data_IF_391173651475
#
_entry.id   IF_391173651475
#
_cell.length_a   1.000
_cell.length_b   1.000
_cell.length_c   1.000
_cell.angle_alpha   90.00
_cell.angle_beta   90.00
_cell.angle_gamma   90.00
#
_symmetry.space_group_name_H-M   'P 1'
#
loop_
_entity.id
_entity.type
_entity.pdbx_description
1 polymer ?
#
# COMPACT_ATOMS: atom_id res chain seq x y z
N UNK A 1 -3.02 -18.00 5.63
CA UNK A 1 -1.28 -18.70 5.57
C UNK A 1 -1.32 -18.27 6.77
N UNK A 2 -1.43 -17.36 7.38
CA UNK A 2 -0.85 -16.55 8.74
C UNK A 2 -1.79 -17.06 9.91
N UNK A 3 -3.01 -17.62 9.35
CA UNK A 3 -3.79 -17.65 10.46
C UNK A 3 -4.06 -18.67 11.54
N UNK A 4 -2.99 -18.94 11.25
CA UNK A 4 -2.37 -20.21 12.39
C UNK A 4 -1.82 -19.99 13.69
N UNK A 5 -0.79 -19.06 13.65
CA UNK A 5 0.09 -18.43 14.63
C UNK A 5 -0.30 -16.97 14.65
N UNK A 6 -1.20 -16.31 13.56
CA UNK A 6 -1.25 -14.54 14.19
C UNK A 6 -3.41 -14.17 14.14
N UNK A 7 -3.68 -13.26 14.68
CA UNK A 7 -5.01 -13.00 14.31
C UNK A 7 -4.62 -11.76 13.24
N UNK A 8 -5.01 -12.12 12.26
CA UNK A 8 -5.02 -11.32 11.07
C UNK A 8 -5.97 -10.32 11.00
N UNK A 9 -5.46 -9.03 10.57
CA UNK A 9 -6.87 -8.11 11.02
C UNK A 9 -6.30 -7.57 9.17
N UNK A 10 -6.89 -7.53 7.99
CA UNK A 10 -7.18 -6.87 6.79
C UNK A 10 -7.99 -5.45 6.58
N UNK A 11 -7.57 -4.27 6.70
CA UNK A 11 -8.25 -2.71 6.64
C UNK A 11 -7.87 -2.32 5.23
N UNK A 12 -9.41 -2.57 4.60
CA UNK A 12 -9.89 -1.56 3.70
C UNK A 12 -9.77 -0.18 3.65
N UNK A 13 -8.71 1.10 3.12
CA UNK A 13 -8.61 1.85 3.75
C UNK A 13 -9.63 2.77 2.99
N UNK A 14 -10.11 4.04 3.45
CA UNK A 14 -10.91 4.88 2.77
C UNK A 14 -11.07 4.58 1.31
N UNK A 15 -12.50 4.59 0.85
CA UNK A 15 -12.10 4.68 -0.80
C UNK A 15 -11.58 3.41 -1.44
N UNK A 16 -11.40 2.57 -0.59
CA UNK A 16 -10.94 0.43 -1.13
C UNK A 16 -12.03 0.08 -0.61
N UNK A 17 -12.25 -1.12 -1.16
CA UNK A 17 -13.01 -2.22 -0.81
C UNK A 17 -14.60 -2.19 -0.27
N UNK A 18 -14.47 -2.45 0.60
CA UNK A 18 -15.82 -1.91 1.52
C UNK A 18 -15.59 -1.07 2.37
N UNK A 19 -15.25 -0.22 2.93
CA UNK A 19 -15.05 1.14 3.16
C UNK A 19 -15.48 2.20 2.34
N UNK A 20 -15.85 3.19 2.89
CA UNK A 20 -16.98 4.14 2.10
C UNK A 20 -15.90 5.49 1.60
N UNK A 21 -15.91 5.93 0.56
CA UNK A 21 -15.19 7.46 -0.45
C UNK A 21 -15.49 8.22 1.08
N UNK A 22 -14.27 8.75 1.13
CA UNK A 22 -14.20 10.11 1.83
C UNK A 22 -14.75 11.33 1.32
N UNK A 23 -15.47 11.93 2.32
CA UNK A 23 -16.07 13.57 1.84
C UNK A 23 -15.70 13.95 1.09
N UNK A 24 -14.23 14.05 1.09
CA UNK A 24 -13.41 15.23 0.28
C UNK A 24 -11.84 14.77 -0.06
N UNK A 25 -11.62 15.16 -1.24
CA UNK A 25 -10.08 14.89 -1.41
C UNK A 25 -8.91 14.19 -0.11
N UNK A 26 -9.10 15.99 0.53
CA UNK A 26 -8.48 15.77 2.03
C UNK A 26 -8.28 14.50 2.71
N UNK A 27 -9.75 13.82 2.86
CA UNK A 27 -9.81 13.07 3.47
C UNK A 27 -8.88 12.01 2.69
N UNK A 28 -8.19 11.74 1.72
CA UNK A 28 -7.60 10.62 1.27
C UNK A 28 -6.43 10.79 1.63
N UNK A 29 -5.47 11.78 2.46
CA UNK A 29 -4.51 11.66 3.09
C UNK A 29 -4.20 10.29 4.31
N UNK A 30 -2.65 10.98 4.74
CA UNK A 30 -1.89 9.77 5.22
C UNK A 30 -3.01 9.49 6.61
N UNK A 31 -2.89 11.28 6.97
CA UNK A 31 -3.05 11.26 8.38
C UNK A 31 -5.37 10.33 8.93
N UNK A 32 -6.10 10.96 7.85
CA UNK A 32 -7.52 10.17 7.50
C UNK A 32 -7.43 9.13 7.57
N UNK A 33 -6.85 8.09 7.10
CA UNK A 33 -6.46 6.89 6.72
C UNK A 33 -6.05 5.79 7.77
N UNK A 34 -4.87 6.36 9.27
CA UNK A 34 -3.98 6.07 10.02
C UNK A 34 -5.33 6.21 10.81
N UNK A 35 -6.30 7.48 11.11
CA UNK A 35 -7.45 7.62 12.01
C UNK A 35 -8.10 6.18 11.90
N UNK A 36 -8.69 6.36 10.92
CA UNK A 36 -9.47 5.44 10.27
C UNK A 36 -8.94 3.60 10.89
N UNK A 37 -7.49 3.57 10.58
CA UNK A 37 -7.03 2.06 10.93
C UNK A 37 -6.74 2.05 12.45
N UNK A 38 -6.97 3.39 13.33
CA UNK A 38 -6.74 3.62 14.67
C UNK A 38 -8.14 2.64 14.84
N UNK A 39 -9.16 3.28 14.69
CA UNK A 39 -10.95 3.54 14.69
C UNK A 39 -11.03 2.36 14.78
N UNK A 40 -10.25 0.92 13.80
CA UNK A 40 -10.88 -0.15 13.57
C UNK A 40 -10.06 -1.11 14.99
N UNK A 41 -8.98 -0.78 15.26
CA UNK A 41 -8.33 -1.03 16.58
C UNK A 41 -9.29 -0.80 17.91
N UNK A 42 -9.41 0.02 17.75
CA UNK A 42 -10.31 0.74 18.89
C UNK A 42 -11.61 -0.20 18.87
N UNK A 43 -12.23 -0.12 18.07
CA UNK A 43 -13.72 -1.09 18.03
C UNK A 43 -13.44 -2.63 18.36
N UNK A 44 -11.96 -3.16 18.23
CA UNK A 44 -11.75 -4.29 18.30
C UNK A 44 -11.33 -4.76 19.72
N UNK A 45 -10.90 -3.48 19.97
CA UNK A 45 -10.16 -4.02 21.59
C UNK A 45 -8.82 -4.05 21.15
N UNK A 46 -7.97 -3.85 20.28
CA UNK A 46 -6.46 -3.66 20.28
C UNK A 46 -5.89 -2.63 20.87
N UNK A 47 -5.25 -3.08 21.59
CA UNK A 47 -4.13 -1.85 22.24
C UNK A 47 -2.51 -1.82 21.51
N UNK A 48 -2.44 -3.26 21.23
CA UNK A 48 -0.68 -3.53 20.69
C UNK A 48 -1.10 -4.39 19.07
N UNK A 49 -0.14 -4.14 18.27
CA UNK A 49 -0.38 -5.10 17.02
C UNK A 49 1.15 -4.95 16.33
N UNK A 50 1.58 -5.55 15.06
CA UNK A 50 2.19 -5.23 14.26
C UNK A 50 1.63 -4.97 13.24
N UNK A 51 2.54 -4.56 11.78
CA UNK A 51 1.93 -3.80 10.96
C UNK A 51 2.60 -4.57 9.72
N UNK A 52 2.09 -4.76 8.58
CA UNK A 52 2.44 -5.04 7.26
C UNK A 52 1.56 -4.58 6.55
N UNK A 53 2.97 -3.33 5.89
CA UNK A 53 2.27 -2.56 5.05
C UNK A 53 2.97 -2.27 3.38
N UNK A 54 2.25 -2.05 2.56
CA UNK A 54 2.58 -2.47 0.95
C UNK A 54 2.31 -1.14 0.88
N UNK A 55 3.15 -0.38 -0.25
CA UNK A 55 3.38 0.65 -1.02
C UNK A 55 2.25 2.16 0.01
N UNK A 56 1.33 2.06 -0.54
CA UNK A 56 0.49 2.83 0.12
C UNK A 56 0.64 2.90 1.88
N UNK A 57 -0.13 1.34 1.96
CA UNK A 57 -0.18 0.42 3.49
C UNK A 57 1.26 0.67 4.44
N UNK A 58 2.46 1.15 3.75
CA UNK A 58 3.35 1.20 4.23
C UNK A 58 3.32 2.44 4.93
N UNK A 59 3.39 3.21 4.07
CA UNK A 59 3.72 5.25 4.65
C UNK A 59 2.63 5.29 5.97
N UNK A 60 0.73 4.54 5.65
CA UNK A 60 0.16 4.99 6.31
C UNK A 60 0.31 4.38 7.59
N UNK A 61 1.00 2.93 7.74
CA UNK A 61 1.47 2.54 8.59
C UNK A 61 2.04 3.19 9.89
N UNK A 62 3.10 4.25 8.86
CA UNK A 62 4.03 5.36 9.94
C UNK A 62 3.15 5.57 10.55
N UNK A 63 2.15 6.25 9.88
CA UNK A 63 1.79 7.52 10.40
C UNK A 63 0.41 6.91 11.46
N UNK A 64 0.23 5.77 11.48
CA UNK A 64 -0.25 4.93 12.65
C UNK A 64 0.20 4.81 13.73
N UNK A 65 1.84 4.76 13.76
CA UNK A 65 2.51 4.55 14.52
C UNK A 65 2.55 5.86 15.62
N UNK A 66 3.05 7.59 14.60
CA UNK A 66 2.94 8.78 14.62
C UNK A 66 1.71 8.94 15.89
N UNK A 67 0.44 8.45 15.42
CA UNK A 67 -0.37 9.00 15.87
C UNK A 67 -0.98 8.17 17.27
N UNK A 68 -0.34 6.82 17.53
CA UNK A 68 -0.97 5.93 18.77
C UNK A 68 0.79 5.46 19.32
N UNK A 69 1.73 6.28 19.56
CA UNK A 69 3.06 5.88 19.71
C UNK A 69 2.65 4.84 20.70
N UNK A 70 3.81 3.50 20.76
CA UNK A 70 4.35 2.34 20.92
C UNK A 70 3.19 1.57 21.24
N UNK A 71 2.20 1.45 19.92
CA UNK A 71 0.87 0.61 20.19
C UNK A 71 1.76 -0.93 19.34
N UNK A 72 2.22 0.09 18.09
CA UNK A 72 2.68 -0.81 16.93
C UNK A 72 4.45 -1.11 17.25
N UNK A 73 4.54 -2.61 17.57
CA UNK A 73 5.41 -3.14 17.79
C UNK A 73 6.61 -3.23 16.98
N UNK A 74 6.29 -3.87 15.70
CA UNK A 74 6.74 -3.84 14.65
C UNK A 74 6.27 -3.59 13.21
N UNK A 75 7.02 -2.70 12.08
CA UNK A 75 6.57 -2.38 11.08
C UNK A 75 7.02 -3.67 9.90
N UNK A 76 6.53 -4.11 9.17
CA UNK A 76 7.44 -4.70 7.75
C UNK A 76 6.71 -3.69 6.99
N UNK A 77 7.05 -3.02 6.72
CA UNK A 77 7.29 -2.02 5.22
C UNK A 77 8.05 -2.51 3.63
N UNK A 78 6.66 -2.79 2.96
CA UNK A 78 7.04 -3.76 1.67
C UNK A 78 6.62 -2.49 0.65
N UNK A 79 8.01 -1.96 0.52
CA UNK A 79 7.71 -1.17 -1.22
C UNK A 79 6.89 0.06 -0.49
N UNK A 80 7.46 0.32 0.65
CA UNK A 80 6.39 1.70 1.27
C UNK A 80 6.65 2.69 0.69
N UNK A 81 5.66 3.76 0.98
CA UNK A 81 5.87 5.21 0.29
C UNK A 81 5.58 6.59 1.14
N UNK A 82 7.29 6.16 1.61
CA UNK A 82 7.63 7.29 2.54
C UNK A 82 8.81 7.76 2.06
N UNK A 83 9.14 9.19 1.60
CA UNK A 83 9.84 9.63 1.15
C UNK A 83 10.00 11.10 1.67
N UNK A 84 11.05 12.08 1.36
CA UNK A 84 11.75 13.26 1.56
C UNK A 84 11.50 13.91 0.20
N UNK A 85 10.06 14.64 -0.27
CA UNK A 85 10.44 15.35 -1.09
C UNK A 85 11.31 15.94 -2.04
N UNK A 86 12.31 16.84 -0.62
CA UNK A 86 12.90 17.49 -0.84
C UNK A 86 14.71 16.87 -1.57
N UNK A 87 14.40 16.08 -1.49
CA UNK A 87 16.04 14.88 -1.58
C UNK A 87 16.17 14.40 -2.71
N UNK A 88 14.88 14.56 -3.69
CA UNK A 88 14.56 14.11 -4.93
C UNK A 88 14.61 15.53 -5.73
N UNK A 89 15.16 15.65 -6.88
CA UNK A 89 15.01 16.71 -8.02
C UNK A 89 13.19 16.30 -8.44
N UNK A 90 12.87 17.47 -9.00
CA UNK A 90 11.15 17.47 -9.19
C UNK A 90 11.59 16.90 -10.73
N UNK A 91 11.01 16.06 -11.07
CA UNK A 91 10.59 14.94 -12.29
C UNK A 91 11.58 13.97 -12.00
N UNK A 92 12.41 13.87 -11.08
CA UNK A 92 12.53 12.23 -10.69
C UNK A 92 11.92 11.43 -9.83
N UNK A 93 10.91 11.76 -9.36
CA UNK A 93 10.13 11.08 -8.70
C UNK A 93 8.71 10.36 -9.59
N UNK A 94 8.66 8.67 -9.42
CA UNK A 94 7.70 8.16 -10.48
C UNK A 94 6.40 8.68 -9.98
N UNK A 95 5.84 9.34 -11.42
CA UNK A 95 4.57 9.94 -10.68
C UNK A 95 4.62 11.30 -11.55
N UNK A 96 5.95 11.55 -11.75
CA UNK A 96 6.23 13.32 -12.31
C UNK A 96 6.06 13.51 -13.78
N UNK A 97 5.10 14.29 -14.11
CA UNK A 97 4.58 14.11 -15.81
C UNK A 97 3.42 13.32 -16.32
N UNK A 98 2.88 13.43 -17.20
CA UNK A 98 1.80 13.43 -17.59
C UNK A 98 0.77 14.11 -17.69
N UNK A 99 -0.68 14.47 -17.65
CA UNK A 99 -1.10 15.62 -18.35
C UNK A 99 -1.51 16.53 -16.96
N UNK A 100 -1.91 15.46 -16.05
CA UNK A 100 -2.36 16.06 -14.56
C UNK A 100 -1.20 16.51 -14.00
N UNK A 101 0.40 16.01 -14.53
CA UNK A 101 1.69 16.48 -13.41
C UNK A 101 1.92 15.41 -12.41
N UNK A 102 1.09 14.46 -12.53
CA UNK A 102 0.91 12.89 -12.15
C UNK A 102 0.83 11.78 -12.86
N UNK A 103 1.87 11.01 -13.10
CA UNK A 103 1.53 10.40 -14.30
C UNK A 103 1.05 8.89 -13.75
N UNK A 104 1.10 8.45 -12.52
CA UNK A 104 0.77 7.38 -11.49
C UNK A 104 -1.56 7.65 -11.42
N UNK A 105 -1.14 9.00 -11.40
CA UNK A 105 -2.77 9.40 -11.34
C UNK A 105 -2.95 9.25 -12.58
N UNK A 106 -2.91 9.67 -14.12
CA UNK A 106 -3.43 9.94 -14.73
C UNK A 106 -3.50 8.14 -15.22
N UNK A 107 -2.69 6.93 -14.92
CA UNK A 107 -3.15 5.86 -15.42
C UNK A 107 -4.13 5.31 -14.42
N UNK A 108 -4.10 5.96 -13.27
CA UNK A 108 -5.58 5.37 -12.61
C UNK A 108 -6.49 5.99 -12.98
N UNK A 109 -6.94 7.53 -13.21
CA UNK A 109 -7.77 7.43 -14.35
C UNK A 109 -8.41 6.95 -15.34
N UNK A 110 -7.54 6.65 -16.23
CA UNK A 110 -7.75 5.69 -17.39
C UNK A 110 -7.79 4.57 -17.25
N UNK A 111 -8.23 3.95 -15.93
CA UNK A 111 -9.15 2.26 -15.88
C UNK A 111 -10.25 2.26 -16.19
N UNK A 112 -10.34 1.17 -16.97
CA UNK A 112 -11.44 1.00 -16.88
C UNK A 112 -12.31 0.72 -15.94
N UNK A 113 -13.19 1.18 -15.28
CA UNK A 113 -14.23 1.28 -14.13
C UNK A 113 -15.12 -0.33 -13.99
N UNK A 114 -15.46 -0.28 -15.10
CA UNK A 114 -17.12 -1.45 -15.54
C UNK A 114 -16.94 -2.30 -16.33
N UNK A 115 -16.60 -3.28 -15.94
CA UNK A 115 -16.43 -4.59 -17.13
C UNK A 115 -18.11 -5.59 -17.01
N UNK A 116 -18.31 -6.70 -17.95
CA UNK A 116 -18.64 -7.62 -18.08
C UNK A 116 -19.28 -8.07 -17.08
N UNK A 117 -18.20 -8.79 -16.90
CA UNK A 117 -17.86 -9.80 -15.61
C UNK A 117 -16.14 -9.90 -14.99
N UNK A 118 -16.56 -10.78 -13.74
CA UNK A 118 -14.81 -11.34 -13.37
C UNK A 118 -13.69 -11.89 -14.38
N UNK A 119 -14.67 -12.50 -15.32
CA UNK A 119 -14.01 -13.32 -15.81
C UNK A 119 -13.37 -12.58 -17.40
N UNK A 120 -14.07 -11.99 -17.70
CA UNK A 120 -13.40 -10.35 -18.29
C UNK A 120 -12.51 -9.66 -18.20
N UNK A 121 -12.29 -9.25 -16.42
CA UNK A 121 -11.28 -9.02 -15.78
C UNK A 121 -10.19 -10.03 -15.84
N UNK A 122 -10.34 -11.46 -15.42
CA UNK A 122 -9.49 -11.99 -15.50
C UNK A 122 -8.36 -12.17 -17.19
N UNK A 123 -9.45 -12.44 -17.89
CA UNK A 123 -8.81 -12.28 -18.71
C UNK A 123 -8.22 -10.99 -19.37
N UNK A 124 -8.57 -9.68 -19.03
CA UNK A 124 -7.62 -8.34 -19.60
C UNK A 124 -6.34 -8.80 -18.56
N UNK A 125 -6.46 -9.27 -17.38
CA UNK A 125 -5.44 -8.76 -16.62
C UNK A 125 -4.22 -9.47 -16.27
N UNK A 126 -4.69 -11.21 -16.58
CA UNK A 126 -3.60 -12.18 -15.87
C UNK A 126 -2.34 -12.92 -17.06
N UNK A 127 -2.35 -11.72 -18.37
CA UNK A 127 -1.54 -11.43 -19.21
C UNK A 127 -0.74 -10.53 -19.38
N UNK A 128 -1.00 -9.27 -18.46
CA UNK A 128 -0.36 -8.03 -18.77
C UNK A 128 0.09 -7.51 -17.69
N UNK A 129 1.07 -6.77 -17.34
CA UNK A 129 1.72 -6.13 -16.21
C UNK A 129 0.48 -5.33 -15.48
N UNK A 130 0.63 -4.81 -14.72
CA UNK A 130 1.53 -5.30 -13.60
C UNK A 130 0.76 -6.93 -12.55
N UNK A 131 -0.17 -7.43 -13.40
CA UNK A 131 -0.66 -8.53 -12.74
C UNK A 131 -0.27 -9.95 -13.36
N UNK A 132 0.46 -9.92 -14.62
CA UNK A 132 1.23 -11.19 -15.52
C UNK A 132 1.92 -11.74 -14.56
N UNK A 133 3.19 -11.65 -13.42
CA UNK A 133 3.50 -11.80 -12.31
C UNK A 133 3.15 -11.99 -11.19
N UNK A 134 1.89 -11.77 -10.86
CA UNK A 134 1.52 -11.98 -9.92
C UNK A 134 0.33 -13.57 -9.82
N UNK A 135 1.02 -14.18 -8.38
CA UNK A 135 0.63 -15.33 -8.01
C UNK A 135 -1.25 -15.81 -8.58
N UNK A 136 -1.45 -16.60 -8.67
CA UNK A 136 -2.75 -17.16 -9.22
C UNK A 136 -3.74 -16.37 -8.71
N UNK A 137 -3.58 -17.12 -7.40
CA UNK A 137 -4.44 -16.73 -5.92
C UNK A 137 -3.95 -15.73 -5.71
N UNK A 138 -3.49 -14.91 -5.71
CA UNK A 138 -3.29 -13.56 -5.34
C UNK A 138 -4.15 -12.35 -6.80
N UNK A 139 -4.27 -13.11 -7.65
CA UNK A 139 -4.75 -12.73 -8.48
C UNK A 139 -6.85 -13.10 -8.20
N UNK A 140 -6.33 -13.97 -8.00
CA UNK A 140 -8.68 -14.63 -7.73
C UNK A 140 -8.92 -13.77 -6.62
N UNK A 141 -7.82 -13.22 -5.48
CA UNK A 141 -8.34 -12.36 -4.52
C UNK A 141 -9.03 -10.93 -5.01
N UNK A 142 -7.72 -10.61 -5.89
CA UNK A 142 -7.87 -9.56 -6.10
C UNK A 142 -9.21 -8.83 -7.14
N UNK A 143 -9.44 -10.21 -7.87
CA UNK A 143 -11.00 -10.42 -8.58
C UNK A 143 -12.05 -10.24 -7.75
N UNK A 144 -11.81 -11.22 -6.61
CA UNK A 144 -12.72 -11.16 -5.67
C UNK A 144 -13.32 -9.81 -5.02
N UNK A 145 -12.20 -9.03 -4.75
CA UNK A 145 -12.62 -8.35 -3.24
C UNK A 145 -11.83 -6.93 -4.19
N UNK A 146 -11.46 -6.31 -5.28
CA UNK A 146 -11.18 -5.26 -5.63
C UNK A 146 -12.50 -4.99 -6.82
N UNK A 147 -13.23 -5.98 -6.70
CA UNK A 147 -14.74 -5.93 -7.54
C UNK A 147 -15.87 -5.73 -6.72
N UNK A 148 -16.95 -4.88 -7.40
CA UNK A 148 -18.28 -5.18 -6.70
C UNK A 148 -19.54 -5.71 -7.38
N UNK A 149 -20.11 -6.33 -7.71
CA UNK A 149 -21.38 -6.57 -8.14
C UNK A 149 -22.13 -5.48 -8.32
N UNK A 150 -22.63 -5.35 -9.68
CA UNK A 150 -23.71 -4.25 -10.05
C UNK A 150 -25.18 -4.90 -10.18
N UNK A 151 -26.25 -4.51 -9.75
CA UNK A 151 -27.47 -4.71 -10.15
C UNK A 151 -27.46 -5.33 -12.00
N UNK A 152 -26.95 -4.57 -12.54
CA UNK A 152 -27.04 -4.91 -14.09
C UNK A 152 -26.43 -6.25 -14.40
N UNK A 153 -25.80 -6.51 -13.42
CA UNK A 153 -25.49 -7.83 -13.84
C UNK A 153 -23.39 -7.61 -14.43
N UNK A 154 -22.86 -6.60 -14.34
CA UNK A 154 -21.74 -5.97 -14.61
C UNK A 154 -20.90 -6.05 -13.01
N UNK A 155 -19.76 -5.90 -13.13
CA UNK A 155 -19.05 -5.61 -11.96
C UNK A 155 -18.13 -4.21 -12.51
N UNK A 156 -17.97 -3.84 -11.46
CA UNK A 156 -17.06 -2.33 -11.18
C UNK A 156 -15.74 -2.77 -10.26
N UNK A 157 -14.90 -1.52 -10.50
CA UNK A 157 -13.91 -1.57 -9.71
C UNK A 157 -14.02 -0.93 -7.72
N UNK A 158 -13.83 -1.66 -6.99
CA UNK A 158 -14.32 -1.36 -5.88
C UNK A 158 -13.51 0.02 -5.13
N UNK A 159 -12.80 -0.02 -5.92
CA UNK A 159 -12.11 2.08 -5.37
C UNK A 159 -11.94 2.73 -6.47
N UNK A 160 -12.94 3.57 -6.96
CA UNK A 160 -13.11 4.58 -8.11
C UNK A 160 -11.65 4.71 -9.11
N UNK A 161 -11.65 4.58 -9.93
CA UNK A 161 -10.61 5.64 -10.67
C UNK A 161 -9.87 7.37 -10.29
N UNK A 162 -11.03 8.33 -10.08
CA UNK A 162 -10.84 9.35 -9.31
C UNK A 162 -10.37 9.57 -8.13
N UNK A 163 -10.60 8.31 -7.31
CA UNK A 163 -10.55 8.28 -5.82
C UNK A 163 -8.80 7.70 -5.52
N UNK A 164 -8.41 6.54 -6.93
CA UNK A 164 -7.26 6.20 -6.60
C UNK A 164 -6.24 7.33 -7.59
N UNK A 165 -6.47 7.98 -8.46
CA UNK A 165 -5.73 9.27 -8.97
C UNK A 165 -5.68 9.93 -7.70
N UNK A 166 -6.56 10.59 -7.00
CA UNK A 166 -6.20 11.77 -6.08
C UNK A 166 -5.72 11.46 -5.02
N UNK A 167 -5.83 10.07 -4.84
CA UNK A 167 -4.60 8.79 -3.60
C UNK A 167 -3.07 9.10 -4.32
N UNK A 168 -2.89 9.32 -5.50
CA UNK A 168 -1.45 9.60 -6.02
C UNK A 168 -1.07 11.19 -5.88
N UNK A 169 -2.05 11.56 -6.01
CA UNK A 169 -1.86 12.98 -6.34
C UNK A 169 -1.80 13.52 -4.56
N UNK A 170 -2.60 13.25 -3.71
CA UNK A 170 -1.73 14.03 -2.27
C UNK A 170 -1.01 13.16 -1.75
N UNK A 171 -0.30 11.53 -2.26
CA UNK A 171 0.89 11.29 -1.56
C UNK A 171 1.91 12.14 -1.88
N UNK A 172 2.17 12.60 -2.73
CA UNK A 172 2.82 13.68 -3.74
C UNK A 172 3.07 15.49 -2.58
N UNK A 173 2.09 15.38 -2.52
CA UNK A 173 1.86 16.85 -1.30
C UNK A 173 2.36 16.78 0.19
N UNK A 174 2.59 17.43 0.52
CA UNK A 174 3.03 17.79 1.63
C UNK A 174 2.22 17.26 2.93
N UNK A 175 2.56 16.31 3.84
CA UNK A 175 1.67 15.75 4.95
C UNK A 175 1.67 14.69 3.97
N UNK A 176 1.86 13.87 3.22
CA UNK A 176 1.54 12.60 2.55
C UNK A 176 2.91 11.69 3.11
N UNK A 177 3.60 10.97 1.66
CA UNK A 177 4.87 10.48 1.87
C UNK A 177 6.07 11.15 2.87
N UNK A 178 6.71 12.07 2.59
CA UNK A 178 7.27 13.37 3.70
C UNK A 178 6.99 13.30 5.40
N UNK A 179 5.54 13.22 5.34
CA UNK A 179 5.25 13.27 7.05
C UNK A 179 5.26 11.53 7.35
N UNK A 180 5.12 9.99 6.73
CA UNK A 180 5.43 8.86 6.71
C UNK A 180 7.09 8.87 7.11
N UNK A 181 7.90 9.25 6.11
CA UNK A 181 9.39 9.38 6.24
C UNK A 181 9.72 10.18 7.36
N UNK A 182 9.78 11.09 7.79
CA UNK A 182 9.95 12.15 8.50
C UNK A 182 9.64 11.71 10.28
N UNK A 183 8.86 10.30 10.23
CA UNK A 183 8.42 9.76 11.62
C UNK A 183 9.17 8.27 11.76
N UNK A 184 9.71 8.09 10.38
CA UNK A 184 10.77 6.88 10.60
C UNK A 184 11.52 6.43 11.62
N UNK A 185 12.34 7.70 11.65
CA UNK A 185 13.51 7.92 12.80
C UNK A 185 12.65 7.77 14.43
N UNK A 186 11.77 7.86 14.47
CA UNK A 186 11.15 7.16 16.09
C UNK A 186 10.55 6.28 15.89
N UNK A 187 10.29 5.67 14.61
CA UNK A 187 10.52 3.84 15.02
C UNK A 187 11.85 3.31 14.75
N UNK A 188 12.82 3.96 15.20
CA UNK A 188 13.99 3.09 15.32
C UNK A 188 14.11 1.85 15.69
N UNK A 189 14.67 0.78 14.87
CA UNK A 189 14.90 -0.80 15.63
C UNK A 189 13.38 -1.51 15.48
N UNK A 190 12.11 -0.69 14.88
CA UNK A 190 11.01 -1.39 14.85
C UNK A 190 10.57 -1.64 13.62
N UNK A 191 11.05 -1.03 12.47
CA UNK A 191 10.63 -1.16 11.27
C UNK A 191 12.28 -2.16 10.84
N UNK A 192 11.24 -3.14 9.58
CA UNK A 192 11.73 -3.44 8.69
C UNK A 192 11.69 -3.28 7.28
N UNK A 193 12.31 -2.29 6.40
CA UNK A 193 12.54 -2.13 4.87
C UNK A 193 12.85 -3.08 4.03
N UNK A 194 11.64 -3.47 3.05
CA UNK A 194 11.90 -4.64 2.13
C UNK A 194 11.62 -3.78 1.05
N UNK A 195 12.69 -4.27 -0.35
CA UNK A 195 12.34 -3.81 -1.33
C UNK A 195 12.28 -4.55 -2.38
N UNK A 196 11.42 -4.78 -3.60
CA UNK A 196 11.28 -5.85 -4.52
C UNK A 196 13.09 -5.69 -5.20
N UNK A 197 13.47 -6.60 -5.66
CA UNK A 197 14.92 -6.64 -6.91
C UNK A 197 14.38 -6.39 -8.17
N UNK A 198 13.39 -6.29 -8.61
CA UNK A 198 12.86 -5.68 -9.73
C UNK A 198 11.93 -4.58 -10.00
N UNK A 199 11.87 -4.28 -8.32
CA UNK A 199 11.02 -2.95 -8.31
C UNK A 199 11.10 -1.64 -9.41
N UNK A 200 10.05 -1.23 -9.76
CA UNK A 200 10.40 0.28 -10.49
C UNK A 200 10.57 1.78 -9.89
N UNK A 201 10.53 1.52 -8.42
CA UNK A 201 10.32 2.42 -7.56
C UNK A 201 12.25 2.65 -7.32
N UNK A 202 12.37 4.38 -7.06
CA UNK A 202 13.90 4.20 -6.85
C UNK A 202 14.53 3.58 -5.57
N UNK A 203 15.32 2.81 -5.63
CA UNK A 203 15.82 1.95 -5.00
C UNK A 203 16.73 3.17 -3.49
N UNK A 204 17.00 4.45 -4.22
CA UNK A 204 17.48 5.59 -3.13
C UNK A 204 16.55 5.88 -2.72
N UNK A 205 15.20 5.79 -2.28
CA UNK A 205 14.05 5.77 -1.59
C UNK A 205 13.88 5.11 -0.03
N UNK A 206 14.11 3.89 -0.85
CA UNK A 206 13.77 2.73 0.24
C UNK A 206 15.47 2.64 1.19
N UNK A 207 16.71 2.47 0.45
CA UNK A 207 17.75 2.95 1.40
C UNK A 207 17.66 4.33 2.42
N UNK A 208 16.82 5.32 2.04
CA UNK A 208 16.47 6.72 2.86
C UNK A 208 15.62 5.92 4.01
N UNK A 209 14.69 5.09 3.69
CA UNK A 209 14.08 4.64 4.70
C UNK A 209 14.68 3.99 5.83
N UNK A 210 15.59 2.70 5.14
CA UNK A 210 16.39 2.40 6.09
C UNK A 210 17.46 3.06 6.70
N UNK A 211 17.94 3.65 6.16
CA UNK A 211 18.84 4.58 7.19
C UNK A 211 18.35 5.45 7.67
N UNK A 212 16.88 6.19 8.02
CA UNK A 212 16.23 6.87 8.80
C UNK A 212 15.54 5.80 9.99
N UNK A 213 14.64 4.57 9.84
CA UNK A 213 14.31 3.76 10.92
C UNK A 213 16.32 2.69 11.63
N UNK A 214 16.88 3.04 11.02
CA UNK A 214 18.34 2.63 11.39
C UNK A 214 18.71 0.76 11.59
N UNK A 215 18.22 0.35 10.07
CA UNK A 215 17.94 -1.00 9.80
C UNK A 215 18.69 -0.91 8.32
N UNK A 216 18.84 -2.37 7.91
CA UNK A 216 18.99 -2.74 6.88
C UNK A 216 18.02 -2.93 6.11
N UNK A 217 18.38 -1.92 4.31
CA UNK A 217 17.11 -2.31 3.30
C UNK A 217 17.62 -3.64 3.03
N UNK A 218 16.46 -4.44 3.09
CA UNK A 218 16.51 -5.74 2.75
C UNK A 218 16.06 -5.50 0.79
N UNK A 219 16.55 -6.60 0.21
CA UNK A 219 15.87 -6.60 -1.58
C UNK A 219 15.68 -8.14 -1.19
N UNK A 220 14.56 -8.44 -1.86
CA UNK A 220 13.49 -9.38 -2.08
C UNK A 220 13.27 -9.60 -3.14
N UNK A 221 13.49 -11.11 -4.40
CA UNK A 221 13.12 -11.10 -5.56
C UNK A 221 11.89 -10.69 -5.75
N UNK A 222 11.46 -10.57 -7.10
CA UNK A 222 10.07 -10.12 -7.58
C UNK A 222 10.04 -8.35 -7.61
N UNK A 223 9.14 -7.80 -7.84
CA UNK A 223 8.59 -6.65 -8.61
C UNK A 223 8.31 -5.91 -7.01
N UNK A 224 7.01 -4.59 -7.82
CA UNK A 224 6.85 -4.03 -6.87
C UNK A 224 5.63 -4.77 -5.82
N UNK A 225 5.25 -5.88 -6.53
CA UNK A 225 4.18 -6.53 -5.86
C UNK A 225 5.32 -7.81 -4.98
N UNK A 226 6.51 -7.97 -4.95
CA UNK A 226 6.39 -9.47 -4.47
C UNK A 226 5.96 -9.92 -3.27
N UNK A 227 5.25 -9.41 -2.98
CA UNK A 227 4.01 -10.34 -1.61
C UNK A 227 2.93 -11.07 -2.70
N UNK A 228 2.86 -10.84 -3.40
CA UNK A 228 1.63 -11.17 -4.22
C UNK A 228 2.15 -12.03 -5.34
N UNK A 229 3.51 -11.65 -5.79
CA UNK A 229 3.98 -12.43 -6.92
C UNK A 229 4.61 -13.94 -6.48
N UNK A 230 4.84 -14.18 -5.13
CA UNK A 230 5.16 -15.10 -4.58
C UNK A 230 4.54 -15.70 -3.01
N UNK A 231 3.02 -15.83 -2.49
CA UNK A 231 2.88 -15.64 -1.60
C UNK A 231 3.55 -16.92 -0.26
N UNK A 232 4.12 -17.72 -0.77
CA UNK A 232 4.57 -19.02 -0.09
C UNK A 232 6.08 -18.22 0.60
N UNK A 233 6.71 -17.68 -0.34
CA UNK A 233 8.05 -16.28 0.63
C UNK A 233 7.23 -15.27 1.19
N UNK A 234 6.11 -14.60 0.50
CA UNK A 234 5.58 -13.11 1.40
C UNK A 234 5.18 -14.18 3.07
N UNK A 235 4.94 -15.15 2.95
CA UNK A 235 4.36 -16.00 4.50
C UNK A 235 5.40 -16.04 4.89
N UNK A 236 6.36 -16.66 4.43
CA UNK A 236 8.32 -16.97 4.99
C UNK A 236 8.40 -15.37 5.40
N UNK A 237 8.24 -14.59 5.02
CA UNK A 237 9.28 -13.02 4.96
C UNK A 237 8.47 -12.43 6.38
N UNK A 238 7.21 -12.57 6.06
CA UNK A 238 6.12 -12.05 7.49
C UNK A 238 6.48 -12.84 8.74
N UNK A 239 6.48 -14.43 8.59
CA UNK A 239 6.31 -14.84 10.10
C UNK A 239 7.93 -14.42 10.31
N UNK A 240 8.92 -14.39 9.61
CA UNK A 240 10.46 -14.08 10.37
C UNK A 240 10.58 -12.67 10.72
N UNK A 241 9.81 -12.03 10.17
CA UNK A 241 10.03 -10.57 10.76
C UNK A 241 8.73 -10.30 12.25
N UNK A 242 7.63 -10.92 11.91
CA UNK A 242 6.77 -10.76 12.99
C UNK A 242 7.11 -11.85 14.58
N UNK A 243 8.03 -13.09 14.10
CA UNK A 243 8.84 -13.48 14.97
C UNK A 243 9.52 -13.27 16.01
N UNK A 244 10.47 -12.07 15.34
CA UNK A 244 11.56 -11.72 16.43
C UNK A 244 11.47 -10.17 17.40
#
# INVERSE_FOLDING_TARGET
RLTDTFRVIGVDLRGHGGSDPPPSRAGLRYEPMAADVLAVLDALGIEEFSAVGESLGGGVSAVVDELRPGAMRRLVCCEGIAFDATAFPRGASPGEGGASGNFMADIARARRAVWPDREAVRARYAGRPPFDVVAPEALAGYLRWGFVDRPDGQVELACDPETEAAIFEVTSEPGGADRAFAHLAAMRGRVAVLRGEASYLPEPWFRAQADAAGTELRTIPGGHFFLQEDTARAEAIVRAELGR
#
